data_IF_433313960775
#
_entry.id   IF_433313960775
#
_cell.length_a   1.000
_cell.length_b   1.000
_cell.length_c   1.000
_cell.angle_alpha   90.00
_cell.angle_beta   90.00
_cell.angle_gamma   90.00
#
_symmetry.space_group_name_H-M   'P 1'
#
loop_
_entity.id
_entity.type
_entity.pdbx_description
1 polymer ?
#
# COMPACT_ATOMS: atom_id res chain seq x y z
N UNK A 1 -10.33 -11.83 -12.51
CA UNK A 1 -11.15 -10.68 -12.69
C UNK A 1 -10.42 -9.93 -13.41
N UNK A 2 -11.55 -9.68 -14.45
CA UNK A 2 -11.24 -8.57 -15.96
C UNK A 2 -10.56 -7.28 -15.33
N UNK A 3 -9.27 -6.79 -15.63
CA UNK A 3 -8.96 -5.72 -15.50
C UNK A 3 -10.04 -4.37 -15.68
N UNK A 4 -10.27 -4.55 -16.65
CA UNK A 4 -11.56 -3.31 -17.19
C UNK A 4 -12.41 -3.05 -15.99
N UNK A 5 -12.65 -4.03 -15.01
CA UNK A 5 -13.95 -3.93 -14.00
C UNK A 5 -13.25 -3.52 -13.10
N UNK A 6 -12.03 -3.69 -12.61
CA UNK A 6 -11.15 -2.90 -11.58
C UNK A 6 -10.99 -1.36 -11.78
N UNK A 7 -10.27 -1.02 -12.93
CA UNK A 7 -10.08 0.41 -13.67
C UNK A 7 -11.57 1.10 -13.48
N UNK A 8 -12.78 0.53 -13.79
CA UNK A 8 -13.96 1.63 -14.36
C UNK A 8 -14.62 1.59 -12.67
N UNK A 9 -14.61 0.74 -11.51
CA UNK A 9 -14.98 0.74 -10.11
C UNK A 9 -14.30 2.08 -9.45
N UNK A 10 -12.79 1.58 -9.74
CA UNK A 10 -11.73 3.08 -9.30
C UNK A 10 -12.40 4.17 -9.36
N UNK A 11 -12.71 4.31 -10.85
CA UNK A 11 -12.61 5.68 -11.24
C UNK A 11 -14.03 5.92 -10.58
N UNK A 12 -15.34 5.61 -10.85
CA UNK A 12 -16.71 5.76 -10.45
C UNK A 12 -16.76 6.13 -9.10
N UNK A 13 -16.02 5.27 -7.97
CA UNK A 13 -16.40 5.44 -6.69
C UNK A 13 -15.00 6.22 -5.63
N UNK A 14 -13.79 6.44 -6.93
CA UNK A 14 -12.76 7.52 -6.43
C UNK A 14 -12.72 8.02 -6.88
N UNK A 15 -12.30 8.24 -8.45
CA UNK A 15 -11.50 9.17 -9.13
C UNK A 15 -12.64 10.42 -9.33
N UNK A 16 -14.00 9.95 -9.59
CA UNK A 16 -14.83 11.37 -10.02
C UNK A 16 -15.33 12.39 -8.59
N UNK A 17 -14.44 12.01 -7.79
CA UNK A 17 -14.21 12.95 -6.46
C UNK A 17 -12.82 13.84 -6.52
N UNK A 18 -11.92 13.26 -7.31
CA UNK A 18 -10.54 13.86 -7.36
C UNK A 18 -10.57 15.57 -8.05
N UNK A 19 -11.43 15.44 -8.96
CA UNK A 19 -11.49 16.44 -9.57
C UNK A 19 -10.55 16.60 -11.12
N UNK A 20 -9.90 15.22 -11.12
CA UNK A 20 -9.33 15.33 -12.54
C UNK A 20 -9.98 14.81 -13.47
N UNK A 21 -9.13 14.58 -14.64
CA UNK A 21 -9.80 13.84 -15.84
C UNK A 21 -9.64 12.33 -15.19
N UNK A 22 -10.26 11.46 -15.90
CA UNK A 22 -10.05 10.20 -15.80
C UNK A 22 -8.67 9.06 -16.25
N UNK A 23 -8.36 10.19 -17.34
CA UNK A 23 -6.64 9.82 -17.54
C UNK A 23 -5.71 10.41 -16.63
N UNK A 24 -5.93 12.10 -16.32
CA UNK A 24 -5.13 12.70 -15.51
C UNK A 24 -5.02 11.71 -13.64
N UNK A 25 -5.97 11.06 -13.61
CA UNK A 25 -6.26 10.24 -12.16
C UNK A 25 -5.29 8.85 -12.35
N UNK A 26 -5.31 8.19 -13.55
CA UNK A 26 -4.60 6.81 -13.63
C UNK A 26 -3.45 6.86 -13.56
N UNK A 27 -2.72 8.20 -14.69
CA UNK A 27 -1.48 8.32 -14.99
C UNK A 27 -0.35 9.19 -13.51
N UNK A 28 -0.87 9.89 -12.77
CA UNK A 28 -0.64 9.99 -11.88
C UNK A 28 -0.71 9.17 -11.26
N UNK A 29 -1.35 8.44 -10.52
CA UNK A 29 -1.72 6.86 -9.27
C UNK A 29 -0.47 5.95 -9.78
N UNK A 30 -0.47 5.86 -11.44
CA UNK A 30 0.94 5.05 -12.23
C UNK A 30 1.61 5.47 -11.81
N UNK A 31 2.39 6.70 -12.15
CA UNK A 31 3.48 7.28 -11.83
C UNK A 31 4.12 7.31 -10.68
N UNK A 32 3.22 7.68 -9.43
CA UNK A 32 3.07 7.51 -7.92
C UNK A 32 3.80 6.26 -7.49
N UNK A 33 2.92 5.57 -8.18
CA UNK A 33 3.14 3.81 -7.51
C UNK A 33 4.56 3.16 -8.22
N UNK A 34 5.02 3.93 -9.45
CA UNK A 34 6.26 3.66 -9.82
C UNK A 34 7.56 3.92 -9.46
N UNK A 35 7.52 5.61 -9.00
CA UNK A 35 8.22 6.16 -7.32
C UNK A 35 8.40 5.63 -6.22
N UNK A 36 7.45 5.02 -5.69
CA UNK A 36 7.38 4.31 -4.33
C UNK A 36 8.30 3.12 -4.63
N UNK A 37 7.68 2.28 -5.38
CA UNK A 37 8.48 1.19 -5.95
C UNK A 37 9.77 1.11 -5.93
N UNK A 38 10.29 2.30 -6.78
CA UNK A 38 11.51 2.68 -7.40
C UNK A 38 12.26 3.35 -5.70
N UNK A 39 11.31 3.28 -4.88
CA UNK A 39 12.10 3.94 -3.36
C UNK A 39 11.94 3.32 -2.50
N UNK A 40 11.50 2.20 -2.81
CA UNK A 40 11.15 0.65 -1.98
C UNK A 40 12.01 -0.17 -2.04
N UNK A 41 13.12 -0.12 -2.92
CA UNK A 41 14.01 -1.38 -3.47
C UNK A 41 14.25 -2.26 -2.54
N UNK A 42 14.59 -2.15 -1.36
CA UNK A 42 14.82 -2.54 -0.39
C UNK A 42 13.33 -3.61 0.41
N UNK A 43 12.11 -3.30 0.11
CA UNK A 43 10.98 -4.25 0.05
C UNK A 43 11.20 -5.44 -0.49
N UNK A 44 11.91 -5.16 -2.11
CA UNK A 44 12.08 -6.77 -2.60
C UNK A 44 12.77 -7.62 -2.32
N UNK A 45 13.72 -7.49 -1.15
CA UNK A 45 14.39 -8.01 -0.65
C UNK A 45 13.82 -8.88 0.83
N UNK A 46 12.22 -8.66 0.88
CA UNK A 46 11.50 -9.38 2.06
C UNK A 46 10.37 -10.41 1.11
N UNK A 47 10.79 -10.58 0.04
CA UNK A 47 9.58 -11.28 -0.46
C UNK A 47 10.14 -12.59 -0.28
N UNK A 48 8.88 -13.63 0.08
CA UNK A 48 9.07 -14.70 1.37
C UNK A 48 9.54 -14.93 2.38
N UNK A 49 9.55 -14.01 2.55
CA UNK A 49 10.60 -13.75 4.53
C UNK A 49 9.74 -13.28 5.05
N UNK A 50 9.44 -13.07 6.05
CA UNK A 50 9.22 -12.16 7.39
C UNK A 50 9.95 -11.02 8.17
N UNK A 51 9.46 -9.54 8.08
CA UNK A 51 10.25 -8.49 8.54
C UNK A 51 9.27 -8.24 9.66
N UNK A 52 9.92 -7.17 10.45
CA UNK A 52 8.72 -6.73 11.83
C UNK A 52 8.14 -5.21 11.21
N UNK A 53 6.80 -5.30 12.17
CA UNK A 53 5.95 -4.19 11.26
C UNK A 53 6.80 -2.72 11.39
N UNK A 54 7.72 -2.82 12.26
CA UNK A 54 8.52 -1.00 12.73
C UNK A 54 9.36 -1.14 11.52
N UNK A 55 10.06 -2.28 10.99
CA UNK A 55 11.08 -2.18 10.04
C UNK A 55 10.14 -2.57 8.54
N UNK A 56 9.23 -2.78 8.42
CA UNK A 56 8.10 -2.65 7.16
C UNK A 56 7.59 -1.37 7.52
N UNK A 57 7.36 -0.68 8.10
CA UNK A 57 6.60 0.47 8.28
C UNK A 57 7.65 2.10 7.39
N UNK A 58 9.32 1.40 8.10
CA UNK A 58 10.48 2.65 7.47
C UNK A 58 10.02 2.67 6.64
N UNK A 59 9.76 0.87 5.62
CA UNK A 59 10.13 1.14 4.05
C UNK A 59 9.24 1.66 3.46
N UNK A 60 8.24 2.53 4.20
CA UNK A 60 7.06 3.36 3.71
C UNK A 60 7.16 4.57 4.20
N UNK A 61 7.74 4.96 5.16
CA UNK A 61 8.49 6.64 5.50
C UNK A 61 7.69 6.53 6.58
N UNK A 62 7.90 5.62 7.69
CA UNK A 62 7.88 5.37 9.13
C UNK A 62 6.35 4.95 9.40
N UNK A 63 6.05 4.66 10.89
CA UNK A 63 4.43 3.90 11.27
C UNK A 63 3.77 5.53 11.13
N UNK A 64 4.16 6.25 10.97
CA UNK A 64 2.86 7.32 11.37
C UNK A 64 2.67 7.74 9.76
N UNK A 65 3.11 7.45 8.56
CA UNK A 65 3.15 7.98 7.32
C UNK A 65 2.58 6.50 6.50
N UNK A 66 1.99 5.08 7.29
CA UNK A 66 1.42 4.04 6.28
C UNK A 66 0.72 3.40 7.22
N UNK A 67 -0.25 2.77 6.82
CA UNK A 67 -0.93 1.98 7.11
C UNK A 67 -0.75 0.20 6.54
N UNK A 68 -0.65 -0.79 7.40
CA UNK A 68 -0.59 -2.11 7.27
C UNK A 68 -1.66 -2.79 7.12
N UNK A 69 -2.18 -3.13 6.02
CA UNK A 69 -3.36 -4.53 6.33
C UNK A 69 -2.52 -6.05 6.27
N UNK A 70 -2.80 -6.67 6.96
CA UNK A 70 -2.46 -8.05 7.71
C UNK A 70 -3.72 -8.95 7.16
N UNK A 71 -3.66 -10.14 6.50
CA UNK A 71 -4.23 -11.53 6.81
C UNK A 71 -4.04 -12.56 7.44
N UNK A 72 -4.49 -13.45 6.96
CA UNK A 72 -4.15 -14.96 8.04
C UNK A 72 -4.27 -15.92 6.91
N UNK A 73 -3.25 -16.93 7.18
CA UNK A 73 -3.12 -18.08 6.35
C UNK A 73 -3.52 -19.29 7.09
N UNK A 74 -4.42 -19.83 7.89
CA UNK A 74 -5.14 -20.66 8.47
C UNK A 74 -4.19 -22.07 7.95
N UNK A 75 -3.93 -22.35 6.73
CA UNK A 75 -3.27 -23.35 6.17
C UNK A 75 -1.44 -23.42 6.36
N UNK A 76 -0.99 -22.24 6.67
CA UNK A 76 0.45 -22.19 6.83
C UNK A 76 0.88 -21.47 8.19
N UNK A 77 -0.44 -21.19 9.24
CA UNK A 77 -0.25 -20.99 10.16
C UNK A 77 0.21 -19.14 10.17
N UNK A 78 0.46 -18.37 9.49
CA UNK A 78 0.97 -17.23 9.07
C UNK A 78 0.38 -16.25 8.61
N UNK A 79 0.95 -15.23 9.43
CA UNK A 79 0.41 -13.79 9.31
C UNK A 79 1.33 -12.55 8.34
N UNK A 80 0.29 -12.38 7.11
CA UNK A 80 1.03 -12.15 6.13
C UNK A 80 0.36 -10.45 5.43
N UNK A 81 1.76 -9.85 4.92
CA UNK A 81 1.01 -8.51 4.30
C UNK A 81 -0.25 -8.82 3.18
N UNK A 82 -0.77 -8.17 3.15
CA UNK A 82 -2.11 -8.18 2.11
C UNK A 82 -2.53 -6.81 1.44
N UNK A 83 -2.14 -5.67 2.00
CA UNK A 83 -1.85 -4.25 1.64
C UNK A 83 -1.26 -3.09 2.06
N UNK A 84 -0.89 -2.30 1.54
CA UNK A 84 -0.21 -1.18 1.97
C UNK A 84 -0.65 0.18 1.47
N UNK A 85 -1.01 1.22 2.34
CA UNK A 85 -1.92 2.22 2.43
C UNK A 85 -0.81 3.52 2.64
N UNK A 86 -0.64 4.27 1.55
CA UNK A 86 0.53 5.51 2.02
C UNK A 86 -0.98 6.63 1.70
N UNK A 87 -0.16 7.58 2.25
CA UNK A 87 -1.11 9.10 2.25
C UNK A 87 -0.46 10.09 1.56
N UNK A 88 -0.94 10.92 0.56
CA UNK A 88 -0.23 11.72 -0.14
C UNK A 88 -1.29 12.63 -0.26
N UNK A 89 -0.66 14.44 -0.50
CA UNK A 89 -1.81 15.29 -0.86
C UNK A 89 -1.86 15.75 -2.26
N UNK A 90 -3.08 16.54 -2.81
CA UNK A 90 -3.70 16.27 -3.83
C UNK A 90 -2.83 16.23 -4.97
N UNK A 91 -1.60 16.83 -4.63
CA UNK A 91 -0.71 17.06 -5.93
C UNK A 91 0.04 15.67 -6.01
N UNK A 92 0.39 15.06 -4.92
CA UNK A 92 1.14 13.52 -5.02
C UNK A 92 2.87 13.66 -4.76
N UNK A 93 3.05 15.35 -4.34
CA UNK A 93 4.69 15.47 -4.27
C UNK A 93 4.59 15.53 -2.85
N UNK A 94 3.69 15.52 -2.00
CA UNK A 94 4.29 15.46 -0.77
C UNK A 94 3.26 14.39 0.12
N UNK A 95 3.95 13.55 0.92
CA UNK A 95 3.85 12.30 1.80
C UNK A 95 2.66 12.67 3.03
N UNK A 96 1.66 12.89 3.39
CA UNK A 96 1.06 13.00 4.73
C UNK A 96 1.57 12.36 6.04
N UNK A 97 0.90 12.67 7.08
CA UNK A 97 0.80 11.65 8.26
C UNK A 97 -1.11 11.04 8.31
N UNK A 98 -0.89 9.37 8.85
CA UNK A 98 -1.98 8.92 8.83
C UNK A 98 -3.02 10.02 9.49
N UNK A 99 -4.33 9.78 8.29
CA UNK A 99 -5.34 11.10 9.61
C UNK A 99 -6.05 10.09 10.48
N UNK A 100 -5.60 8.97 11.09
CA UNK A 100 -6.20 8.59 12.51
C UNK A 100 -7.12 7.29 11.63
N UNK A 101 -6.55 6.70 10.88
CA UNK A 101 -6.76 5.42 10.39
C UNK A 101 -6.31 3.97 11.16
N UNK A 102 -6.58 3.12 11.11
CA UNK A 102 -5.68 1.46 11.58
C UNK A 102 -5.63 0.97 10.75
N UNK A 103 -4.51 0.01 10.65
CA UNK A 103 -4.31 -1.39 10.15
C UNK A 103 -4.76 -2.41 10.80
N UNK A 104 -4.39 -3.68 10.00
CA UNK A 104 -4.52 -5.10 10.78
C UNK A 104 -3.58 -5.97 11.33
N UNK A 105 -2.37 -5.10 10.74
CA UNK A 105 -1.33 -5.99 11.05
C UNK A 105 -1.00 -5.89 12.47
N UNK A 106 -0.67 -6.99 13.09
CA UNK A 106 -0.20 -7.33 14.78
C UNK A 106 1.38 -6.48 14.97
N UNK A 107 1.09 -5.91 15.88
CA UNK A 107 2.67 -4.81 15.90
C UNK A 107 3.66 -5.85 16.37
N UNK A 108 3.34 -6.75 17.01
CA UNK A 108 3.92 -7.87 18.18
C UNK A 108 4.33 -9.06 16.81
N UNK A 109 3.79 -9.65 16.25
CA UNK A 109 4.17 -10.19 15.11
C UNK A 109 5.28 -10.06 13.88
N UNK A 110 5.96 -10.93 13.85
CA UNK A 110 6.37 -11.15 12.18
C UNK A 110 5.35 -10.90 11.47
N UNK A 111 5.40 -10.28 10.11
CA UNK A 111 4.17 -10.09 8.57
C UNK A 111 5.39 -10.79 7.84
N UNK A 112 4.41 -12.08 7.47
CA UNK A 112 5.09 -12.66 5.80
C UNK A 112 4.85 -11.82 4.97
N UNK A 113 5.50 -11.59 3.59
CA UNK A 113 5.71 -11.01 2.79
C UNK A 113 5.95 -12.18 1.61
N UNK A 114 4.02 -11.99 1.04
CA UNK A 114 3.77 -13.63 0.12
C UNK A 114 4.98 -13.02 -1.11
N UNK A 115 4.97 -14.62 -1.30
CA UNK A 115 5.78 -14.60 -3.02
C UNK A 115 4.84 -14.05 -4.05
N UNK A 116 4.80 -13.59 -5.12
CA UNK A 116 4.25 -13.17 -5.66
C UNK A 116 4.12 -14.30 -6.95
#
# INVERSE_FOLDING_TARGET
MNSSNLASHEWHKHGTCSGLTQEDYFSKTINKIMEINNATTDFAQYIGKSISYLELTNLFGGKDKVILHCDYDKTHDQHYLSSVITFWNKNLDEQLNNPGLTGTCKHDKLIYIPKI
#
